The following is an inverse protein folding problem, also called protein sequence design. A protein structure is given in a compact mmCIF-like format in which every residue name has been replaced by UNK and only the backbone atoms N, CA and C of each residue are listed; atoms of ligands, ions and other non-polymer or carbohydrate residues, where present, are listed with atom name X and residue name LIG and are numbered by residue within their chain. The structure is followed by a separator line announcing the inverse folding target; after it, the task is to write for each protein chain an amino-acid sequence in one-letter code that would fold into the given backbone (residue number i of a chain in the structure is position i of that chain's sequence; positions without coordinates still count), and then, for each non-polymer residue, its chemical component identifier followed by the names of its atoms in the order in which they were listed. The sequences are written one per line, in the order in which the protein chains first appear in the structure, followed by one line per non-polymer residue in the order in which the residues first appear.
data_IF_522372826640
#
_entry.id   IF_522372826640
#
_cell.length_a   1.000
_cell.length_b   1.000
_cell.length_c   1.000
_cell.angle_alpha   90.00
_cell.angle_beta   90.00
_cell.angle_gamma   90.00
#
_symmetry.space_group_name_H-M   'P 1'
#
loop_
_entity.id
_entity.type
_entity.pdbx_description
1 polymer ?
#
# COMPACT_ATOMS: atom_id res chain seq x y z
N UNK A 1 -14.17 -20.21 -26.88
CA UNK A 1 -13.96 -21.09 -25.35
C UNK A 1 -13.39 -20.23 -24.74
N UNK A 2 -13.41 -19.51 -23.46
CA UNK A 2 -11.80 -18.88 -22.61
C UNK A 2 -11.77 -19.82 -21.72
N UNK A 3 -10.66 -20.48 -22.05
CA UNK A 3 -9.84 -21.49 -21.09
C UNK A 3 -9.00 -20.82 -19.82
N UNK A 4 -9.98 -20.68 -19.00
CA UNK A 4 -9.44 -19.91 -17.74
C UNK A 4 -8.48 -20.84 -17.50
N UNK A 5 -7.05 -20.69 -17.27
CA UNK A 5 -5.81 -21.60 -16.74
C UNK A 5 -6.21 -21.75 -15.52
N UNK A 6 -5.82 -23.27 -14.59
CA UNK A 6 -6.23 -23.93 -13.74
C UNK A 6 -5.53 -23.02 -12.69
N UNK A 7 -5.83 -22.81 -11.61
CA UNK A 7 -5.23 -22.00 -10.17
C UNK A 7 -4.18 -23.29 -9.75
N UNK A 8 -3.09 -22.64 -9.55
CA UNK A 8 -2.01 -23.13 -8.87
C UNK A 8 -2.15 -23.51 -7.56
N UNK A 9 -2.19 -24.84 -7.35
CA UNK A 9 -2.66 -24.66 -6.08
C UNK A 9 -1.18 -24.83 -5.07
N UNK A 10 -0.01 -24.84 -6.04
CA UNK A 10 1.29 -24.95 -5.17
C UNK A 10 2.23 -23.70 -5.81
N UNK A 11 1.92 -22.54 -5.01
CA UNK A 11 2.71 -21.35 -5.40
C UNK A 11 4.03 -22.11 -4.40
N UNK A 12 5.11 -22.31 -5.76
CA UNK A 12 6.53 -22.47 -4.40
C UNK A 12 6.83 -21.09 -4.11
N UNK A 13 7.47 -20.82 -2.98
CA UNK A 13 7.41 -19.95 -2.14
C UNK A 13 9.48 -20.09 -2.14
N UNK A 14 9.51 -19.75 -3.80
CA UNK A 14 11.31 -19.50 -3.80
C UNK A 14 11.50 -18.11 -3.29
N UNK A 15 13.32 -18.15 -2.82
CA UNK A 15 13.64 -17.29 -2.62
C UNK A 15 13.70 -15.96 -4.40
N UNK A 16 13.37 -14.63 -3.79
CA UNK A 16 13.14 -13.49 -4.46
C UNK A 16 14.02 -12.70 -4.25
N UNK A 17 14.59 -11.52 -5.18
CA UNK A 17 15.46 -10.38 -4.94
C UNK A 17 14.72 -8.94 -5.21
N UNK A 18 14.56 -7.94 -4.39
CA UNK A 18 14.06 -7.18 -4.26
C UNK A 18 15.15 -6.01 -4.15
N UNK A 19 14.97 -5.34 -5.38
CA UNK A 19 15.55 -4.09 -5.78
C UNK A 19 15.18 -3.26 -4.87
N UNK A 20 15.62 -2.47 -3.96
CA UNK A 20 14.84 -1.15 -3.16
C UNK A 20 16.05 0.43 -3.33
N UNK A 21 15.43 1.21 -3.26
CA UNK A 21 16.39 2.58 -3.03
C UNK A 21 16.01 2.87 -1.45
N UNK A 22 17.45 3.20 -1.54
CA UNK A 22 17.22 3.78 0.46
C UNK A 22 18.76 5.26 -0.16
N UNK A 23 18.67 6.55 1.12
CA UNK A 23 20.09 7.01 0.77
C UNK A 23 21.29 5.69 0.93
N UNK A 24 22.62 6.76 -0.12
CA UNK A 24 23.56 5.72 0.48
C UNK A 24 24.21 5.31 1.64
N UNK A 25 23.93 6.37 2.81
CA UNK A 25 24.20 6.35 3.87
C UNK A 25 23.70 5.44 4.74
N UNK A 26 22.72 5.16 4.21
CA UNK A 26 21.70 3.67 4.90
C UNK A 26 21.94 2.18 4.31
N UNK A 27 22.16 2.59 2.89
CA UNK A 27 22.89 1.31 2.54
C UNK A 27 23.90 0.56 2.66
N UNK A 28 25.15 1.72 3.11
CA UNK A 28 26.12 1.78 3.75
C UNK A 28 26.15 0.69 5.35
N UNK A 29 25.45 1.64 6.40
CA UNK A 29 25.33 1.20 7.64
C UNK A 29 24.61 -0.58 7.27
N UNK A 30 23.37 -1.04 6.30
CA UNK A 30 23.18 -2.23 6.12
C UNK A 30 24.06 -3.15 6.01
N UNK A 31 24.93 -2.62 4.69
CA UNK A 31 25.46 -3.80 4.18
C UNK A 31 27.34 -3.93 5.76
N UNK A 32 27.84 -3.21 6.39
CA UNK A 32 28.07 -2.79 7.76
C UNK A 32 27.48 -3.70 8.50
N UNK A 33 26.05 -4.12 8.86
CA UNK A 33 25.88 -4.78 9.57
C UNK A 33 25.82 -6.17 9.15
N UNK A 34 25.26 -6.28 7.81
CA UNK A 34 25.71 -7.59 6.69
C UNK A 34 27.07 -8.37 6.88
N UNK A 35 28.05 -7.75 7.14
CA UNK A 35 29.28 -8.06 7.13
C UNK A 35 29.40 -8.28 8.60
N UNK A 36 29.43 -7.17 10.19
CA UNK A 36 29.58 -7.87 11.43
C UNK A 36 28.71 -9.58 11.59
N UNK A 37 27.45 -9.38 10.89
CA UNK A 37 26.58 -10.94 10.96
C UNK A 37 27.09 -11.81 10.14
N UNK A 38 28.04 -11.69 9.48
CA UNK A 38 28.34 -12.81 8.63
C UNK A 38 27.44 -13.68 7.50
N UNK A 39 26.53 -12.39 6.98
CA UNK A 39 25.78 -12.51 6.20
C UNK A 39 25.84 -11.56 5.02
N UNK A 40 25.16 -11.74 3.78
CA UNK A 40 25.11 -11.07 2.65
C UNK A 40 23.89 -10.05 3.00
N UNK A 41 23.99 -9.23 2.15
CA UNK A 41 23.00 -7.64 1.83
C UNK A 41 21.71 -8.30 2.14
N UNK A 42 21.79 -9.09 0.69
CA UNK A 42 20.46 -9.32 0.19
C UNK A 42 19.33 -10.32 1.19
N UNK A 43 20.38 -11.47 2.00
CA UNK A 43 19.57 -11.78 3.01
C UNK A 43 19.08 -11.12 4.32
N UNK A 44 19.89 -10.12 4.16
CA UNK A 44 19.76 -9.34 5.93
C UNK A 44 18.70 -8.73 5.59
N UNK A 45 18.83 -7.58 3.58
CA UNK A 45 17.72 -6.81 3.87
C UNK A 45 15.99 -7.58 3.37
N UNK A 46 16.20 -9.01 2.90
CA UNK A 46 15.14 -9.89 3.21
C UNK A 46 14.29 -10.01 4.37
N UNK A 47 15.44 -10.37 5.40
CA UNK A 47 14.82 -10.71 6.80
C UNK A 47 14.65 -9.29 7.48
N UNK A 48 15.22 -8.49 7.30
CA UNK A 48 14.26 -6.68 7.71
C UNK A 48 12.66 -6.45 7.10
N UNK A 49 13.10 -6.66 5.77
CA UNK A 49 11.44 -6.86 4.99
C UNK A 49 10.54 -7.35 5.53
N UNK A 50 10.87 -8.79 5.60
CA UNK A 50 9.71 -10.70 5.89
C UNK A 50 9.63 -9.55 7.56
N UNK A 51 10.62 -9.04 8.78
CA UNK A 51 10.05 -8.72 9.79
C UNK A 51 9.22 -7.49 9.87
N UNK A 52 9.29 -6.94 9.45
CA UNK A 52 8.83 -5.13 8.54
C UNK A 52 6.90 -6.02 8.69
N UNK A 53 6.97 -7.14 7.71
CA UNK A 53 5.52 -7.46 6.95
C UNK A 53 5.32 -8.53 8.45
N UNK A 54 5.78 -9.22 8.95
CA UNK A 54 5.10 -9.61 10.02
C UNK A 54 4.68 -8.87 11.39
N UNK A 55 5.16 -7.69 11.55
CA UNK A 55 4.78 -6.65 11.72
C UNK A 55 3.61 -6.08 11.70
N UNK A 56 3.12 -6.29 11.05
CA UNK A 56 1.30 -5.70 10.36
C UNK A 56 2.10 -4.67 9.53
N UNK A 57 3.11 -4.31 8.89
CA UNK A 57 3.41 -2.80 7.88
C UNK A 57 3.35 -1.47 8.79
N UNK A 58 4.19 -1.70 10.00
CA UNK A 58 3.90 -0.05 10.90
C UNK A 58 4.11 0.83 9.57
N UNK A 59 3.69 2.02 9.83
CA UNK A 59 3.72 2.97 9.18
C UNK A 59 4.85 4.06 9.79
N UNK A 60 5.62 3.66 8.84
CA UNK A 60 7.03 4.79 9.34
C UNK A 60 7.00 5.80 8.29
N UNK A 61 6.72 7.12 9.19
CA UNK A 61 6.72 8.26 8.77
C UNK A 61 5.89 9.02 7.29
N UNK A 62 5.11 7.89 6.77
CA UNK A 62 4.39 8.79 5.83
C UNK A 62 2.87 8.30 5.91
N UNK A 63 2.16 9.05 6.69
CA UNK A 63 0.82 9.77 6.34
C UNK A 63 0.98 10.20 5.00
N UNK A 64 0.72 9.64 3.58
CA UNK A 64 -0.02 10.62 3.12
C UNK A 64 -1.19 11.16 3.93
N UNK A 65 -0.92 12.52 4.28
CA UNK A 65 -2.57 12.97 4.77
C UNK A 65 -3.48 12.86 4.22
N UNK A 66 -4.73 11.89 4.56
CA UNK A 66 -5.34 11.33 3.63
C UNK A 66 -6.12 13.04 2.66
N UNK A 67 -5.96 12.93 1.08
CA UNK A 67 -7.06 14.21 1.27
C UNK A 67 -8.04 14.27 2.16
N UNK A 68 -8.36 15.32 2.33
CA UNK A 68 -9.39 15.56 3.18
C UNK A 68 -10.57 15.48 2.35
N UNK A 69 -11.40 14.69 2.20
CA UNK A 69 -12.57 14.53 1.50
C UNK A 69 -13.41 15.92 1.43
N UNK A 70 -13.48 16.50 0.41
CA UNK A 70 -14.05 17.97 -0.14
C UNK A 70 -15.50 17.43 0.75
N UNK A 71 -16.06 17.81 2.08
CA UNK A 71 -17.22 18.08 2.23
C UNK A 71 -18.34 18.45 1.77
N UNK A 72 -18.78 17.37 0.59
CA UNK A 72 -20.33 17.34 -0.22
C UNK A 72 -20.90 18.68 0.12
N UNK A 73 -21.00 19.81 -0.65
CA UNK A 73 -22.60 21.18 0.59
C UNK A 73 -23.36 19.73 0.29
N UNK A 74 -24.39 20.34 1.17
CA UNK A 74 -25.50 19.22 1.69
C UNK A 74 -26.43 19.69 0.01
N UNK A 75 -27.18 18.59 -0.55
CA UNK A 75 -28.27 18.85 -1.39
C UNK A 75 -29.61 20.31 -0.99
N UNK A 76 -28.92 21.25 -1.72
CA UNK A 76 -29.61 22.84 -1.98
C UNK A 76 -31.53 22.20 -2.00
N UNK A 77 -31.82 22.11 -1.05
CA UNK A 77 -33.64 22.24 -1.03
C UNK A 77 -34.08 23.24 -2.13
N UNK A 78 -34.44 22.57 -3.38
CA UNK A 78 -35.00 23.18 -4.32
C UNK A 78 -36.70 23.12 -4.00
N UNK A 79 -37.57 24.36 -3.82
CA UNK A 79 -38.82 24.67 -3.23
C UNK A 79 -39.51 23.86 -5.15
N UNK A 80 -40.13 22.72 -4.53
CA UNK A 80 -40.87 22.12 -5.54
C UNK A 80 -42.02 23.43 -5.81
N UNK A 81 -42.78 23.29 -6.83
CA UNK A 81 -43.62 24.11 -7.60
C UNK A 81 -45.02 24.46 -6.79
N UNK A 82 -45.33 25.39 -6.50
CA UNK A 82 -47.39 25.40 -6.74
C UNK A 82 -47.70 25.26 -7.53
N UNK A 83 -48.38 23.93 -8.12
CA UNK A 83 -49.26 23.93 -9.13
C UNK A 83 -51.07 24.62 -8.61
N UNK A 84 -51.08 26.18 -9.00
CA UNK A 84 -52.16 26.12 -8.66
C UNK A 84 -53.51 26.11 -10.11
N UNK A 85 -53.39 25.02 -9.88
CA UNK A 85 -54.70 24.73 -11.22
C UNK A 85 -56.23 25.01 -10.31
N UNK A 86 -56.68 26.34 -10.34
CA UNK A 86 -58.15 26.24 -9.60
C UNK A 86 -58.96 26.82 -11.15
N UNK A 87 -59.61 25.74 -11.98
CA UNK A 87 -60.37 25.90 -12.68
C UNK A 87 -62.06 26.12 -11.90
N UNK A 88 -62.69 27.47 -11.97
CA UNK A 88 -64.25 27.98 -12.01
C UNK A 88 -64.68 29.08 -12.30
#
# INVERSE_FOLDING_TARGET
MSTIPPRQDQVEDKERRFYVSAPSSIYLQLQQEAIHRGTDLWTLGGSVLRAWLEAGCPNFGTQAKHPEKPSSPPPSSSPLAHDQGASQ
#
